data_IF_202122163452
#
_entry.id   IF_202122163452
#
_cell.length_a   1.000
_cell.length_b   1.000
_cell.length_c   1.000
_cell.angle_alpha   90.00
_cell.angle_beta   90.00
_cell.angle_gamma   90.00
#
_symmetry.space_group_name_H-M   'P 1'
#
loop_
_entity.id
_entity.type
_entity.pdbx_description
1 polymer ?
#
# COMPACT_ATOMS: atom_id res chain seq x y z
N UNK A 1 13.22 4.53 15.27
CA UNK A 1 13.09 3.64 14.27
C UNK A 1 12.29 2.98 14.19
N UNK A 2 11.52 3.15 13.29
CA UNK A 2 10.13 2.32 12.82
C UNK A 2 11.18 0.37 12.63
N UNK A 3 11.33 -0.05 12.80
CA UNK A 3 11.77 -1.49 12.39
C UNK A 3 11.26 -2.64 11.28
N UNK A 4 10.55 -1.48 10.67
CA UNK A 4 9.55 -2.60 9.16
C UNK A 4 9.55 -1.28 8.31
N UNK A 5 9.59 -0.27 8.67
CA UNK A 5 9.63 1.09 7.53
C UNK A 5 7.85 1.39 6.96
N UNK A 6 7.37 0.80 7.70
CA UNK A 6 5.88 0.53 7.03
C UNK A 6 5.26 2.01 7.50
N UNK A 7 5.12 2.36 8.36
CA UNK A 7 5.05 3.78 8.91
C UNK A 7 5.45 5.13 8.25
N UNK A 8 6.63 5.16 7.94
CA UNK A 8 7.34 6.18 7.76
C UNK A 8 7.09 6.52 6.33
N UNK A 9 6.94 5.49 5.20
CA UNK A 9 6.62 5.40 3.77
C UNK A 9 5.31 6.14 3.65
N UNK A 10 3.84 5.88 4.42
CA UNK A 10 2.66 6.54 4.47
C UNK A 10 2.32 8.27 4.88
N UNK A 11 1.37 9.14 4.29
CA UNK A 11 0.89 9.97 4.01
C UNK A 11 1.99 11.61 3.69
N UNK A 12 1.82 12.52 3.44
CA UNK A 12 2.35 13.62 3.31
C UNK A 12 3.45 13.91 3.07
N UNK A 13 4.36 14.49 2.66
CA UNK A 13 5.97 15.09 2.21
C UNK A 13 6.12 15.46 3.92
N UNK A 14 5.09 16.13 4.77
CA UNK A 14 5.73 16.49 5.58
C UNK A 14 5.72 15.60 7.62
N UNK A 15 4.38 15.08 6.90
CA UNK A 15 4.13 14.23 7.95
C UNK A 15 3.68 13.04 8.26
N UNK A 16 4.18 11.73 8.34
CA UNK A 16 3.95 10.23 8.16
C UNK A 16 2.78 9.99 9.29
N UNK A 17 1.49 9.75 8.13
CA UNK A 17 0.39 9.63 8.67
C UNK A 17 -0.26 7.82 9.03
N UNK A 18 -0.42 7.45 10.30
CA UNK A 18 -0.81 5.96 10.78
C UNK A 18 -1.97 5.83 10.59
N UNK A 19 -1.73 4.14 9.54
CA UNK A 19 -3.00 4.61 8.25
C UNK A 19 -4.04 3.11 9.45
N UNK A 20 -4.25 4.16 10.10
CA UNK A 20 -5.51 3.27 11.92
C UNK A 20 -4.64 2.08 12.24
N UNK A 21 -5.00 1.33 12.73
CA UNK A 21 -4.47 0.27 12.72
C UNK A 21 -4.18 -1.21 12.25
N UNK A 22 -5.10 -1.28 10.91
CA UNK A 22 -5.09 -1.78 9.93
C UNK A 22 -4.33 -2.46 9.32
N UNK A 23 -2.70 -2.02 9.18
CA UNK A 23 -1.49 -2.66 8.56
C UNK A 23 -0.83 -3.34 9.77
N UNK A 24 -1.06 -2.78 11.02
CA UNK A 24 -0.23 -3.93 12.41
C UNK A 24 -1.35 -4.75 13.12
N UNK A 25 -1.89 -4.57 13.45
CA UNK A 25 -3.05 -5.06 14.16
C UNK A 25 -3.57 -6.45 13.79
N UNK A 26 -4.11 -5.96 12.45
CA UNK A 26 -4.75 -6.69 11.18
C UNK A 26 -4.12 -7.53 10.39
N UNK A 27 -3.73 -6.78 9.35
CA UNK A 27 -2.79 -7.26 8.21
C UNK A 27 -2.22 -8.06 8.80
N UNK A 28 -0.83 -7.29 9.91
CA UNK A 28 0.36 -7.88 10.53
C UNK A 28 0.42 -8.90 11.40
N UNK A 29 -0.88 -8.89 12.00
CA UNK A 29 -1.20 -10.27 13.42
C UNK A 29 -1.84 -10.83 12.99
N UNK A 30 -3.71 -10.38 13.38
CA UNK A 30 -4.71 -11.22 12.92
C UNK A 30 -4.68 -11.99 11.97
N UNK A 31 -4.09 -11.65 11.05
CA UNK A 31 -4.39 -12.87 9.69
C UNK A 31 -3.40 -13.80 10.22
N UNK A 32 -1.76 -13.14 10.10
CA UNK A 32 -0.97 -14.41 10.32
C UNK A 32 -1.10 -15.07 11.81
N UNK A 33 -1.69 -14.76 12.74
CA UNK A 33 -2.11 -15.60 13.60
C UNK A 33 -3.63 -16.42 13.11
N UNK A 34 -4.50 -16.52 12.59
CA UNK A 34 -5.35 -17.05 11.97
C UNK A 34 -4.67 -18.35 11.26
N UNK A 35 -3.32 -17.68 10.11
CA UNK A 35 -3.40 -18.66 9.24
C UNK A 35 -2.11 -19.55 9.93
N UNK A 36 -1.64 -19.17 10.58
CA UNK A 36 -1.12 -20.19 11.47
C UNK A 36 -1.76 -21.08 12.46
N UNK A 37 -3.33 -20.65 13.03
CA UNK A 37 -3.71 -21.12 13.38
C UNK A 37 -4.26 -22.65 12.58
N UNK A 38 -4.83 -22.50 11.54
CA UNK A 38 -5.22 -22.98 10.30
C UNK A 38 -4.14 -24.24 10.00
N UNK A 39 -2.77 -23.39 10.40
CA UNK A 39 -1.81 -24.52 9.34
C UNK A 39 -1.46 -25.53 10.91
N UNK A 40 -1.69 -24.67 12.41
CA UNK A 40 -1.44 -25.87 13.36
C UNK A 40 -2.52 -27.17 13.67
N UNK A 41 -3.94 -26.58 12.98
CA UNK A 41 -5.02 -27.27 12.95
C UNK A 41 -4.91 -28.44 12.09
N UNK A 42 -4.04 -28.29 10.90
CA UNK A 42 -3.86 -29.10 9.62
C UNK A 42 -3.51 -29.89 10.21
N UNK A 43 -1.89 -29.99 10.69
CA UNK A 43 -0.90 -30.28 10.93
C UNK A 43 -1.34 -31.61 12.19
N UNK A 44 -1.81 -30.68 13.54
CA UNK A 44 -2.71 -31.37 14.70
C UNK A 44 -3.87 -32.76 13.90
N UNK A 45 -4.70 -32.92 12.80
CA UNK A 45 -5.15 -33.33 12.29
C UNK A 45 -4.58 -34.85 12.31
N UNK A 46 -3.72 -34.95 11.84
CA UNK A 46 -2.76 -35.94 11.25
C UNK A 46 -1.84 -36.29 12.12
N UNK A 47 -1.33 -35.42 13.61
CA UNK A 47 -0.28 -35.80 14.02
C UNK A 47 -0.48 -36.11 15.20
N UNK A 48 -2.08 -35.44 16.20
CA UNK A 48 -2.72 -35.66 16.99
C UNK A 48 -1.78 -34.71 18.09
N UNK A 49 -0.84 -34.11 17.53
CA UNK A 49 0.06 -33.20 18.27
C UNK A 49 -0.17 -31.87 18.21
N UNK A 50 -0.41 -31.31 19.21
CA UNK A 50 -0.52 -29.51 18.65
C UNK A 50 0.62 -28.67 18.91
N UNK A 51 0.60 -26.85 18.46
CA UNK A 51 1.96 -26.18 18.55
C UNK A 51 1.98 -25.47 18.80
N UNK A 52 2.75 -24.50 19.80
CA UNK A 52 2.72 -22.96 19.64
C UNK A 52 2.40 -21.89 18.38
N UNK A 53 2.01 -21.06 18.49
CA UNK A 53 2.48 -20.36 17.10
C UNK A 53 2.40 -18.73 17.76
N UNK A 54 3.67 -18.31 17.11
CA UNK A 54 3.75 -16.77 17.84
C UNK A 54 3.42 -16.11 16.63
N UNK A 55 3.19 -15.11 16.61
CA UNK A 55 2.73 -14.06 15.59
C UNK A 55 3.03 -12.77 16.05
N UNK A 56 3.97 -12.27 16.07
CA UNK A 56 4.34 -10.84 15.77
C UNK A 56 4.37 -9.70 15.21
N UNK A 57 3.41 -8.69 15.36
CA UNK A 57 3.12 -7.78 14.30
C UNK A 57 4.32 -6.96 13.38
N UNK A 58 5.47 -7.41 13.97
CA UNK A 58 6.43 -6.63 13.59
C UNK A 58 6.96 -7.56 11.94
N UNK A 59 7.06 -8.89 12.61
CA UNK A 59 7.63 -9.95 11.33
C UNK A 59 6.53 -10.28 10.03
N UNK A 60 5.17 -9.86 10.93
CA UNK A 60 3.74 -9.51 9.99
C UNK A 60 3.99 -9.08 8.81
N UNK A 61 3.81 -7.03 9.58
CA UNK A 61 4.49 -6.04 8.46
C UNK A 61 5.45 -6.09 7.99
N UNK A 62 6.17 -6.50 8.12
CA UNK A 62 7.80 -6.55 7.81
C UNK A 62 7.22 -7.56 5.89
N UNK A 63 6.40 -8.71 6.46
CA UNK A 63 6.68 -9.68 5.49
C UNK A 63 4.76 -9.42 4.29
N UNK A 64 4.09 -8.13 4.54
CA UNK A 64 3.77 -7.15 3.62
C UNK A 64 4.36 -6.07 3.00
N UNK A 65 5.85 -5.96 2.99
CA UNK A 65 6.56 -4.87 2.19
C UNK A 65 7.48 -5.37 1.36
N UNK A 66 7.76 -6.74 1.11
CA UNK A 66 8.63 -7.43 -0.10
C UNK A 66 8.42 -6.56 -1.49
N UNK A 67 7.62 -6.14 -1.77
CA UNK A 67 7.80 -5.16 -2.74
C UNK A 67 8.13 -4.32 -3.22
N UNK A 68 7.78 -3.10 -2.06
CA UNK A 68 8.22 -1.62 -1.58
C UNK A 68 9.98 -2.39 -1.49
N UNK A 69 10.71 -3.36 -0.64
CA UNK A 69 12.08 -3.55 -0.49
C UNK A 69 12.41 -3.75 -1.95
N UNK A 70 12.02 -5.05 -2.69
CA UNK A 70 11.89 -5.16 -4.75
C UNK A 70 12.45 -3.45 -4.78
N UNK A 71 11.19 -2.64 -5.22
CA UNK A 71 11.31 -1.63 -5.96
C UNK A 71 12.45 -0.74 -5.34
N UNK A 72 12.51 -0.81 -4.10
CA UNK A 72 13.86 0.36 -3.70
C UNK A 72 15.22 -0.54 -3.82
N UNK A 73 15.45 -1.31 -4.26
CA UNK A 73 16.69 -2.48 -4.65
C UNK A 73 17.00 -2.16 -5.75
N UNK A 74 15.63 -1.95 -7.00
CA UNK A 74 15.47 -1.67 -7.89
C UNK A 74 15.83 0.19 -9.03
N UNK A 75 16.48 0.84 -7.38
CA UNK A 75 15.70 2.09 -7.65
C UNK A 75 14.83 2.89 -7.91
N UNK A 76 13.40 1.88 -8.36
CA UNK A 76 11.67 2.28 -8.25
C UNK A 76 11.22 3.07 -7.17
N UNK A 77 12.08 2.85 -5.90
CA UNK A 77 10.92 3.61 -4.65
C UNK A 77 12.32 4.26 -4.20
N UNK A 78 11.79 5.57 -4.46
CA UNK A 78 13.11 7.18 -4.28
C UNK A 78 12.68 7.21 -2.40
N UNK A 79 13.98 7.91 -1.65
CA UNK A 79 13.85 8.53 -0.75
C UNK A 79 13.03 8.75 0.25
N UNK A 80 12.53 9.54 -0.72
CA UNK A 80 11.64 10.95 0.19
C UNK A 80 9.86 9.88 -0.06
N UNK A 81 9.74 10.35 1.04
CA UNK A 81 8.07 9.72 0.91
C UNK A 81 7.33 10.73 0.14
N UNK A 82 5.93 10.45 -0.28
CA UNK A 82 4.89 11.42 -1.37
C UNK A 82 5.94 11.81 -2.51
N UNK A 83 6.55 10.75 -3.13
CA UNK A 83 7.52 11.02 -4.18
C UNK A 83 7.37 9.63 -5.41
N UNK A 84 6.83 8.44 -4.70
CA UNK A 84 6.67 7.12 -5.45
C UNK A 84 5.46 6.80 -5.92
N UNK A 85 5.44 6.08 -7.09
CA UNK A 85 4.35 5.26 -7.98
C UNK A 85 3.00 5.16 -7.04
N UNK A 86 3.04 4.78 -5.97
CA UNK A 86 1.81 4.06 -5.07
C UNK A 86 1.80 4.78 -3.33
N UNK A 87 2.61 5.84 -3.48
CA UNK A 87 2.07 6.86 -1.83
C UNK A 87 1.27 7.61 -2.10
N UNK A 88 0.59 7.68 -3.52
CA UNK A 88 -0.50 9.12 -3.51
C UNK A 88 -0.09 10.13 -3.95
N UNK A 89 1.06 10.28 -4.81
CA UNK A 89 1.88 11.37 -5.47
C UNK A 89 1.43 11.81 -6.76
N UNK A 90 1.56 10.46 -7.70
CA UNK A 90 0.67 11.02 -9.01
C UNK A 90 -0.75 11.23 -9.50
N UNK A 91 -0.74 12.26 -10.20
CA UNK A 91 -2.21 12.57 -10.72
C UNK A 91 -3.39 11.53 -10.90
N UNK A 92 -2.91 9.98 -10.84
CA UNK A 92 -3.86 9.06 -11.75
C UNK A 92 -3.80 7.90 -10.32
N UNK A 93 -2.70 8.15 -9.36
CA UNK A 93 -3.05 7.76 -8.18
C UNK A 93 -3.09 8.48 -6.67
N UNK A 94 -4.28 9.11 -6.38
CA UNK A 94 -4.17 9.85 -5.34
C UNK A 94 -5.33 9.98 -4.97
N UNK A 95 -6.14 10.50 -3.93
CA UNK A 95 -7.02 11.01 -3.30
C UNK A 95 -7.47 12.80 -3.72
N UNK A 96 -8.36 13.21 -3.92
CA UNK A 96 -9.24 14.54 -4.62
C UNK A 96 -10.28 15.02 -3.57
N UNK A 97 -10.48 16.24 -3.45
CA UNK A 97 -11.70 16.93 -3.03
C UNK A 97 -12.04 17.27 -4.18
N UNK A 98 -13.62 17.19 -3.83
CA UNK A 98 -14.58 17.79 -5.00
C UNK A 98 -15.69 18.38 -4.38
N UNK A 99 -16.39 19.37 -5.34
CA UNK A 99 -17.11 20.25 -4.58
C UNK A 99 -17.78 20.39 -3.43
N UNK A 100 -18.24 19.49 -3.32
CA UNK A 100 -19.07 19.17 -1.98
C UNK A 100 -18.66 19.02 -0.66
N UNK A 101 -16.97 18.70 -1.06
CA UNK A 101 -16.20 18.78 0.24
C UNK A 101 -15.98 17.10 0.60
N UNK A 102 -16.76 16.86 -0.09
CA UNK A 102 -16.19 14.97 -0.03
C UNK A 102 -14.94 14.82 -0.85
N UNK A 103 -14.57 13.08 -1.15
CA UNK A 103 -13.61 13.04 -1.67
C UNK A 103 -13.20 11.59 -2.55
N UNK A 104 -12.54 11.46 -3.53
CA UNK A 104 -12.54 10.69 -4.30
C UNK A 104 -11.25 10.02 -4.74
N UNK A 105 -11.60 8.70 -4.38
CA UNK A 105 -10.03 8.01 -5.01
C UNK A 105 -9.51 7.99 -6.62
N UNK A 106 -8.89 8.25 -6.86
CA UNK A 106 -8.08 8.09 -8.04
C UNK A 106 -6.99 6.77 -8.24
N UNK A 107 -7.28 6.07 -9.33
CA UNK A 107 -5.98 4.90 -8.92
C UNK A 107 -5.95 4.20 -10.15
N UNK A 108 -6.06 4.77 -11.37
CA UNK A 108 -5.56 4.62 -12.80
C UNK A 108 -4.28 4.43 -13.44
N UNK A 109 -3.73 3.94 -12.44
CA UNK A 109 -2.13 3.03 -12.91
C UNK A 109 -2.14 2.44 -14.51
N UNK A 110 -2.92 1.41 -14.84
CA UNK A 110 -2.72 0.90 -16.17
C UNK A 110 -3.30 2.37 -17.66
N UNK A 111 -2.64 2.40 -18.26
CA UNK A 111 -3.04 3.21 -19.49
C UNK A 111 -4.37 3.24 -20.26
N UNK A 112 -4.78 2.36 -19.90
CA UNK A 112 -6.40 1.68 -20.61
C UNK A 112 -7.27 2.54 -20.11
N UNK A 113 -6.92 2.43 -18.35
CA UNK A 113 -8.29 3.10 -17.72
C UNK A 113 -7.35 4.55 -17.44
N UNK A 114 -6.75 5.20 -17.77
CA UNK A 114 -6.05 6.54 -17.39
C UNK A 114 -6.71 6.89 -19.04
N UNK A 115 -6.44 6.79 -20.21
CA UNK A 115 -7.10 7.67 -21.19
C UNK A 115 -8.88 7.32 -20.58
N UNK A 116 -9.50 6.35 -20.53
CA UNK A 116 -10.54 6.39 -20.03
C UNK A 116 -11.01 7.47 -19.02
N UNK A 117 -10.14 7.60 -17.72
CA UNK A 117 -10.45 8.90 -16.74
C UNK A 117 -10.61 10.07 -18.10
N UNK A 118 -9.54 10.13 -18.35
CA UNK A 118 -9.15 11.36 -19.51
C UNK A 118 -10.63 11.54 -20.19
N UNK A 119 -10.83 10.80 -20.59
CA UNK A 119 -12.13 10.45 -21.68
C UNK A 119 -13.40 11.21 -21.18
N UNK A 120 -13.43 10.19 -19.61
CA UNK A 120 -14.93 10.78 -19.17
C UNK A 120 -14.62 12.04 -18.15
N UNK A 121 -13.87 12.46 -18.09
CA UNK A 121 -13.82 13.66 -17.46
C UNK A 121 -13.09 14.90 -18.24
N UNK A 122 -13.38 14.55 -19.41
CA UNK A 122 -13.56 15.62 -20.83
C UNK A 122 -12.25 16.55 -20.52
N UNK A 123 -11.19 15.92 -20.13
CA UNK A 123 -9.76 16.40 -19.94
C UNK A 123 -8.84 16.49 -20.96
N UNK A 124 -8.21 17.76 -21.54
CA UNK A 124 -7.28 17.60 -22.35
C UNK A 124 -6.27 16.71 -22.24
N UNK A 125 -5.96 15.94 -23.68
CA UNK A 125 -5.43 15.02 -23.77
C UNK A 125 -3.74 15.31 -23.79
N UNK A 126 -3.31 16.33 -24.25
CA UNK A 126 -2.19 17.05 -24.46
C UNK A 126 -1.61 17.66 -23.25
N UNK A 127 -2.48 18.06 -22.39
CA UNK A 127 -2.37 18.41 -20.74
C UNK A 127 -1.61 17.38 -20.24
N UNK A 128 -2.36 16.20 -20.57
CA UNK A 128 -2.33 14.55 -19.24
C UNK A 128 -1.59 13.83 -20.09
N UNK A 129 -0.68 13.83 -21.35
CA UNK A 129 0.16 13.13 -21.84
C UNK A 129 1.29 13.11 -21.97
N UNK A 130 1.53 13.80 -20.18
CA UNK A 130 2.95 13.52 -20.00
C UNK A 130 3.29 12.50 -19.81
N UNK A 131 4.80 11.84 -18.86
CA UNK A 131 5.40 10.73 -18.09
C UNK A 131 4.14 10.82 -17.43
N UNK A 132 3.80 9.02 -16.91
CA UNK A 132 3.23 8.92 -15.49
C UNK A 132 4.22 9.20 -14.42
N UNK A 133 4.42 10.29 -13.90
CA UNK A 133 5.17 10.81 -12.89
C UNK A 133 5.15 11.92 -12.64
N UNK A 134 4.59 12.65 -11.74
CA UNK A 134 4.27 13.79 -11.00
C UNK A 134 2.84 14.56 -11.28
N UNK A 135 2.57 14.93 -9.86
CA UNK A 135 1.70 16.03 -10.24
C UNK A 135 1.64 17.37 -10.55
N UNK A 136 0.68 17.85 -11.68
CA UNK A 136 0.69 18.94 -12.64
C UNK A 136 0.78 20.28 -11.71
#
# INVERSE_FOLDING_TARGET
MNITRVGVDIGREDTPDPPLNLMDDYAGCSHFLVMGMLAALLKAKTSGVGQMIDAAITDGSASLMPMLYSMDKLGAWGPKRASNLLDGTTHFYDVYEILDGDFVSIGSNEPQFYALLIEKRELDPAAFAGPMSGRC
#
